data_IF_820075013793
#
_entry.id   IF_820075013793
#
_cell.length_a   1.000
_cell.length_b   1.000
_cell.length_c   1.000
_cell.angle_alpha   90.00
_cell.angle_beta   90.00
_cell.angle_gamma   90.00
#
_symmetry.space_group_name_H-M   'P 1'
#
loop_
_entity.id
_entity.type
_entity.pdbx_description
1 polymer ?
#
# COMPACT_ATOMS: atom_id res chain seq x y z
N UNK A 1 -44.74 -58.74 6.69
CA UNK A 1 -45.07 -58.79 8.40
C UNK A 1 -43.05 -58.56 8.68
N UNK A 2 -42.29 -57.85 8.79
CA UNK A 2 -41.02 -57.88 9.01
C UNK A 2 -40.75 -56.23 9.85
N UNK A 3 -40.66 -57.09 11.36
CA UNK A 3 -40.48 -55.96 12.24
C UNK A 3 -39.19 -55.45 12.06
N UNK A 4 -39.06 -54.06 12.28
CA UNK A 4 -37.43 -53.07 12.50
C UNK A 4 -37.09 -53.87 14.22
N UNK A 5 -35.68 -53.43 13.68
CA UNK A 5 -34.57 -53.25 15.10
C UNK A 5 -34.55 -51.86 14.67
N UNK A 6 -34.10 -51.51 16.02
CA UNK A 6 -33.35 -50.11 16.14
C UNK A 6 -31.74 -50.12 16.42
N UNK A 7 -31.11 -49.25 15.60
CA UNK A 7 -29.95 -49.26 15.19
C UNK A 7 -29.11 -48.39 16.52
N UNK A 8 -28.50 -49.16 17.28
CA UNK A 8 -27.44 -48.19 18.35
C UNK A 8 -26.55 -47.10 17.81
N UNK A 9 -26.77 -45.90 18.05
CA UNK A 9 -26.22 -44.90 17.81
C UNK A 9 -24.46 -44.85 18.59
N UNK A 10 -23.59 -44.85 17.86
CA UNK A 10 -21.93 -44.51 18.08
C UNK A 10 -21.71 -43.59 18.13
N UNK A 11 -21.31 -42.63 18.96
CA UNK A 11 -20.27 -41.20 18.88
C UNK A 11 -18.59 -41.47 18.13
N UNK A 12 -18.96 -40.89 16.99
CA UNK A 12 -17.49 -40.75 16.74
C UNK A 12 -16.75 -39.88 17.24
N UNK A 13 -15.30 -39.96 17.74
CA UNK A 13 -14.39 -39.05 18.29
C UNK A 13 -13.73 -39.14 16.99
N UNK A 14 -13.89 -37.51 16.80
CA UNK A 14 -12.68 -36.98 15.56
C UNK A 14 -11.64 -36.55 16.49
N UNK A 15 -10.73 -37.10 16.81
CA UNK A 15 -8.81 -36.62 16.79
C UNK A 15 -8.46 -35.72 16.19
N UNK A 16 -8.83 -34.65 16.25
CA UNK A 16 -7.80 -33.59 15.59
C UNK A 16 -6.29 -33.53 16.13
N UNK A 17 -5.52 -33.83 15.49
CA UNK A 17 -3.98 -33.56 15.53
C UNK A 17 -3.65 -31.77 15.04
N UNK A 18 -3.40 -31.16 16.24
CA UNK A 18 -2.64 -30.41 16.08
C UNK A 18 -1.34 -30.44 15.76
N UNK A 19 -0.56 -29.62 15.07
CA UNK A 19 1.12 -29.98 14.74
C UNK A 19 1.96 -29.09 16.04
N UNK A 20 2.11 -29.77 16.62
CA UNK A 20 3.49 -28.96 17.56
C UNK A 20 4.46 -28.15 16.92
N UNK A 21 3.96 -27.07 17.07
CA UNK A 21 5.29 -25.86 16.63
C UNK A 21 7.00 -26.22 17.43
N UNK A 22 8.21 -26.43 17.38
CA UNK A 22 9.04 -27.21 17.42
C UNK A 22 10.12 -25.46 17.43
N UNK A 23 10.49 -25.86 18.86
CA UNK A 23 11.26 -24.66 19.39
C UNK A 23 12.62 -24.56 18.38
N UNK A 24 13.02 -23.45 17.89
CA UNK A 24 14.03 -23.21 17.45
C UNK A 24 15.28 -23.32 18.54
N UNK A 25 16.38 -24.29 18.68
CA UNK A 25 17.05 -24.09 19.31
C UNK A 25 18.58 -23.45 18.75
N UNK A 26 19.10 -22.53 18.93
CA UNK A 26 20.14 -22.14 18.34
C UNK A 26 21.96 -22.84 18.95
N UNK A 27 22.32 -23.43 17.70
CA UNK A 27 23.44 -24.48 18.04
C UNK A 27 24.50 -23.62 17.60
N UNK A 28 25.43 -23.22 18.22
CA UNK A 28 26.53 -22.83 18.11
C UNK A 28 27.81 -23.65 17.57
N UNK A 29 28.33 -23.61 16.22
CA UNK A 29 29.79 -24.46 15.79
C UNK A 29 31.02 -23.57 16.26
N UNK A 30 32.20 -24.73 16.37
CA UNK A 30 33.06 -23.74 16.89
C UNK A 30 33.79 -22.39 16.10
N UNK A 31 33.35 -22.11 15.14
CA UNK A 31 33.75 -21.01 14.68
C UNK A 31 33.44 -19.45 14.71
N UNK A 32 32.44 -19.81 15.62
CA UNK A 32 31.68 -17.68 15.45
C UNK A 32 30.89 -17.48 14.06
N UNK A 33 30.66 -18.76 13.21
CA UNK A 33 29.65 -17.77 12.23
C UNK A 33 28.52 -18.46 12.83
N UNK A 34 27.76 -17.15 12.88
CA UNK A 34 26.19 -17.34 12.32
C UNK A 34 25.75 -17.64 10.58
N UNK A 35 25.54 -18.77 10.30
CA UNK A 35 25.25 -19.14 9.42
C UNK A 35 23.86 -18.85 9.30
N UNK A 36 23.20 -17.77 8.59
CA UNK A 36 21.76 -17.77 8.38
C UNK A 36 21.19 -18.60 7.31
N UNK A 37 20.96 -20.18 7.94
CA UNK A 37 20.38 -20.72 6.81
C UNK A 37 18.79 -20.13 7.02
N UNK A 38 18.65 -19.61 6.44
CA UNK A 38 16.77 -19.13 6.47
C UNK A 38 16.54 -20.29 4.88
N UNK A 39 15.55 -21.20 6.17
CA UNK A 39 14.71 -22.32 4.75
C UNK A 39 13.91 -21.38 4.03
N UNK A 40 14.51 -21.90 2.89
CA UNK A 40 13.42 -21.43 1.84
C UNK A 40 12.30 -21.59 2.24
N UNK A 41 11.30 -20.66 2.71
CA UNK A 41 9.91 -20.57 2.51
C UNK A 41 9.74 -20.70 0.91
N UNK A 42 8.87 -21.50 0.80
CA UNK A 42 8.18 -21.56 -0.20
C UNK A 42 7.38 -20.07 -0.45
N UNK A 43 8.21 -18.93 -1.03
CA UNK A 43 7.60 -17.76 -1.15
C UNK A 43 6.26 -17.68 -2.47
N UNK A 44 5.44 -17.95 -2.32
CA UNK A 44 4.53 -17.64 -3.48
C UNK A 44 4.55 -16.09 -4.04
N UNK A 45 4.52 -16.04 -5.32
CA UNK A 45 4.43 -14.95 -6.30
C UNK A 45 3.35 -14.06 -6.21
N UNK A 46 3.03 -12.65 -5.36
CA UNK A 46 1.56 -12.22 -4.86
C UNK A 46 1.96 -11.11 -6.22
N UNK A 47 1.06 -10.85 -6.75
CA UNK A 47 0.75 -9.57 -8.01
C UNK A 47 0.02 -8.70 -7.17
N UNK A 48 0.19 -8.63 -6.01
CA UNK A 48 0.64 -6.73 -5.37
C UNK A 48 1.88 -6.66 -4.63
N UNK A 49 1.80 -5.58 -4.32
CA UNK A 49 2.70 -4.54 -3.11
C UNK A 49 2.78 -5.64 -1.76
N UNK A 50 4.31 -5.84 -2.15
CA UNK A 50 4.62 -7.21 -0.57
C UNK A 50 6.09 -7.21 -0.56
N UNK A 51 6.27 -7.54 0.86
CA UNK A 51 7.72 -7.58 1.30
C UNK A 51 7.60 -9.39 1.51
N UNK A 52 8.64 -10.31 1.28
CA UNK A 52 8.97 -11.37 1.92
C UNK A 52 9.59 -11.75 2.78
N UNK A 53 10.47 -10.89 2.92
CA UNK A 53 11.49 -11.06 4.28
C UNK A 53 11.50 -8.98 4.98
N UNK A 54 11.57 -9.53 6.39
CA UNK A 54 11.78 -8.67 7.43
C UNK A 54 12.95 -7.85 7.15
N UNK A 55 14.07 -8.13 6.66
CA UNK A 55 14.92 -7.47 6.65
C UNK A 55 14.89 -6.50 5.29
N UNK A 56 13.67 -6.36 4.25
CA UNK A 56 13.24 -5.59 3.43
C UNK A 56 12.74 -4.26 3.98
N UNK A 57 13.11 -2.98 3.69
CA UNK A 57 12.56 -2.12 4.49
C UNK A 57 12.38 -1.03 3.54
N UNK A 58 11.61 0.08 3.98
CA UNK A 58 10.86 1.10 3.28
C UNK A 58 11.04 0.86 1.46
N UNK A 59 10.23 -0.53 1.09
CA UNK A 59 10.06 -0.28 -0.54
C UNK A 59 9.29 1.15 -0.92
N UNK A 60 10.05 1.77 -2.05
CA UNK A 60 9.15 3.22 -2.50
C UNK A 60 9.22 2.50 -4.28
N UNK A 61 7.80 2.77 -4.47
CA UNK A 61 7.79 2.63 -5.71
C UNK A 61 7.21 4.39 -6.60
N UNK A 62 7.65 5.29 -6.80
CA UNK A 62 7.10 6.50 -7.17
C UNK A 62 8.17 7.64 -9.24
N UNK A 63 7.05 8.05 -9.42
CA UNK A 63 7.84 8.85 -10.51
C UNK A 63 8.76 9.75 -10.53
N UNK A 64 9.84 10.11 -11.36
CA UNK A 64 10.59 11.08 -11.14
C UNK A 64 10.46 12.77 -11.59
N UNK A 65 9.73 13.22 -10.63
CA UNK A 65 8.88 14.50 -11.78
C UNK A 65 9.90 15.83 -11.60
N UNK A 66 10.19 16.04 -10.25
CA UNK A 66 10.62 17.32 -9.94
C UNK A 66 12.24 17.47 -9.93
N UNK A 67 12.89 16.24 -9.64
CA UNK A 67 14.28 16.08 -9.74
C UNK A 67 14.64 14.78 -8.56
N UNK A 68 15.92 14.32 -8.59
CA UNK A 68 16.74 13.55 -7.69
C UNK A 68 16.51 13.62 -6.05
N UNK A 69 16.39 15.02 -5.68
CA UNK A 69 15.98 15.19 -4.37
C UNK A 69 15.19 15.54 -3.84
N UNK A 70 13.61 15.99 -4.58
CA UNK A 70 12.72 16.51 -3.95
C UNK A 70 12.21 15.47 -3.36
N UNK A 71 11.61 15.39 -1.74
CA UNK A 71 11.05 14.44 -1.80
C UNK A 71 9.28 14.38 -1.75
N UNK A 72 9.19 15.38 -2.14
CA UNK A 72 7.61 15.75 -2.50
C UNK A 72 7.47 14.42 -3.67
N UNK A 73 8.52 14.09 -4.03
CA UNK A 73 7.98 12.66 -5.58
C UNK A 73 7.19 11.74 -5.34
N UNK A 74 8.01 11.27 -3.78
CA UNK A 74 7.63 10.15 -3.02
C UNK A 74 6.34 10.18 -3.15
N UNK A 75 5.75 10.96 -3.09
CA UNK A 75 4.50 10.98 -2.47
C UNK A 75 3.11 10.91 -3.69
N UNK A 76 4.20 10.70 -5.26
CA UNK A 76 2.90 10.46 -6.35
C UNK A 76 2.79 9.05 -6.31
N UNK A 77 1.65 9.15 -7.06
CA UNK A 77 1.56 7.24 -7.00
C UNK A 77 2.00 7.22 -8.28
N UNK A 78 2.36 5.66 -8.23
CA UNK A 78 3.03 5.10 -9.45
C UNK A 78 1.91 4.84 -10.80
N UNK A 79 1.65 5.79 -11.30
CA UNK A 79 0.90 5.68 -12.26
C UNK A 79 1.37 6.90 -13.18
N UNK A 80 1.80 6.12 -14.41
CA UNK A 80 2.59 6.98 -15.82
C UNK A 80 2.27 7.32 -17.35
N UNK A 81 1.97 8.22 -17.78
CA UNK A 81 1.61 7.98 -18.78
C UNK A 81 2.60 6.69 -19.91
N UNK A 82 1.97 6.07 -20.33
CA UNK A 82 2.57 5.31 -21.90
C UNK A 82 3.66 6.37 -22.92
N UNK A 83 3.41 7.44 -22.95
CA UNK A 83 4.11 8.40 -24.00
C UNK A 83 4.91 9.20 -23.35
N UNK A 84 6.25 9.20 -23.66
CA UNK A 84 7.09 10.27 -22.47
C UNK A 84 6.99 10.40 -21.32
N UNK A 85 7.15 9.13 -20.31
CA UNK A 85 6.80 8.80 -19.36
C UNK A 85 8.18 9.09 -18.27
N UNK A 86 7.24 9.83 -17.19
CA UNK A 86 9.09 10.22 -16.47
C UNK A 86 9.12 8.69 -15.72
N UNK A 87 10.77 9.19 -15.75
CA UNK A 87 11.33 7.74 -15.16
C UNK A 87 10.56 6.95 -13.38
N UNK A 88 10.36 5.89 -13.76
CA UNK A 88 9.84 5.44 -12.33
C UNK A 88 11.26 5.08 -11.22
N UNK A 89 11.27 5.68 -10.47
CA UNK A 89 12.33 5.09 -9.07
C UNK A 89 11.73 3.69 -8.34
N UNK A 90 12.44 2.72 -8.58
CA UNK A 90 12.17 1.76 -7.18
C UNK A 90 13.52 1.82 -6.69
N UNK A 91 12.89 1.99 -4.87
CA UNK A 91 13.84 2.10 -3.79
C UNK A 91 13.41 1.08 -2.68
N UNK A 92 14.43 0.51 -2.07
CA UNK A 92 14.19 -0.40 -0.58
C UNK A 92 15.79 -0.58 0.11
N UNK A 93 15.59 -0.64 1.26
CA UNK A 93 16.80 -0.96 2.06
C UNK A 93 16.90 -2.54 2.58
N UNK A 94 18.04 -3.12 2.43
CA UNK A 94 18.50 -4.24 3.16
C UNK A 94 19.32 -4.35 4.50
N UNK A 95 18.42 -4.67 5.61
CA UNK A 95 18.74 -4.24 6.90
C UNK A 95 20.12 -5.40 7.10
N UNK A 96 21.58 -4.36 7.51
CA UNK A 96 22.51 -5.32 7.58
C UNK A 96 23.62 -4.67 6.82
N UNK A 97 24.87 -5.08 7.06
CA UNK A 97 25.94 -4.95 6.29
C UNK A 97 26.53 -5.83 4.91
N UNK A 98 25.73 -6.76 4.69
CA UNK A 98 25.81 -7.75 3.59
C UNK A 98 24.83 -7.18 1.93
N UNK A 99 25.67 -7.32 1.04
CA UNK A 99 25.11 -7.00 0.26
C UNK A 99 24.70 -8.23 -1.02
N UNK A 100 23.63 -8.28 -1.45
CA UNK A 100 23.04 -9.28 -2.41
C UNK A 100 23.39 -8.56 -3.73
N UNK A 101 23.08 -9.42 -4.67
CA UNK A 101 23.02 -8.87 -6.21
C UNK A 101 21.55 -9.33 -6.42
N UNK A 102 21.07 -8.12 -6.29
CA UNK A 102 19.26 -7.95 -6.89
C UNK A 102 19.04 -7.93 -8.33
N UNK A 103 17.81 -8.85 -8.74
CA UNK A 103 17.87 -8.70 -9.97
C UNK A 103 16.23 -8.46 -9.79
N UNK A 104 15.28 -7.88 -10.91
CA UNK A 104 14.22 -7.88 -11.35
C UNK A 104 13.64 -8.41 -12.50
N UNK A 105 11.99 -8.08 -12.78
CA UNK A 105 11.38 -8.22 -13.90
C UNK A 105 10.14 -7.59 -13.76
N UNK A 106 9.64 -7.52 -14.96
CA UNK A 106 8.06 -6.96 -14.87
C UNK A 106 7.31 -8.19 -15.05
N UNK A 107 5.75 -7.90 -14.57
CA UNK A 107 4.54 -8.76 -14.98
C UNK A 107 3.82 -7.83 -15.35
N UNK A 108 3.58 -7.84 -16.43
CA UNK A 108 1.43 -7.14 -17.00
C UNK A 108 0.57 -7.98 -16.59
N UNK A 109 -0.03 -7.05 -15.75
CA UNK A 109 -1.16 -7.69 -15.63
C UNK A 109 -2.72 -7.26 -15.75
N UNK A 110 -3.86 -7.63 -15.85
CA UNK A 110 -5.00 -6.89 -16.23
C UNK A 110 -5.44 -6.16 -15.29
N UNK A 111 -6.35 -5.61 -15.33
CA UNK A 111 -7.20 -4.47 -14.98
C UNK A 111 -7.67 -4.77 -13.25
N UNK A 112 -7.71 -6.14 -13.25
CA UNK A 112 -8.24 -6.66 -11.82
C UNK A 112 -6.66 -7.38 -11.12
N UNK A 113 -5.72 -7.11 -11.68
CA UNK A 113 -4.42 -7.85 -11.23
C UNK A 113 -3.66 -8.78 -11.38
N UNK A 114 -4.83 -9.31 -12.25
CA UNK A 114 -4.29 -11.20 -12.14
C UNK A 114 -3.39 -10.75 -13.73
N UNK A 115 -2.57 -11.83 -14.31
CA UNK A 115 -1.27 -11.74 -14.41
C UNK A 115 -1.86 -12.15 -16.08
N UNK A 116 -1.58 -11.29 -17.17
CA UNK A 116 -2.54 -10.96 -18.54
C UNK A 116 -1.52 -12.31 -19.08
N UNK A 117 -2.39 -12.58 -20.50
CA UNK A 117 -2.11 -13.37 -21.58
C UNK A 117 -1.07 -12.54 -22.16
N UNK A 118 -0.57 -11.67 -21.94
CA UNK A 118 0.96 -10.89 -22.56
C UNK A 118 2.31 -12.13 -22.74
N UNK A 119 3.04 -12.43 -23.66
CA UNK A 119 4.49 -12.72 -23.36
C UNK A 119 5.11 -11.78 -22.92
N UNK A 120 6.60 -11.32 -22.59
CA UNK A 120 7.55 -10.38 -22.62
C UNK A 120 7.90 -9.91 -23.29
N UNK A 121 8.04 -10.35 -24.11
CA UNK A 121 8.49 -9.37 -25.98
C UNK A 121 7.33 -8.97 -26.51
N UNK A 122 5.76 -9.09 -25.84
CA UNK A 122 4.38 -8.31 -26.08
C UNK A 122 4.82 -6.67 -25.48
N UNK A 123 5.42 -6.21 -24.27
CA UNK A 123 5.09 -5.45 -23.82
C UNK A 123 6.33 -4.88 -23.41
N UNK A 124 7.98 -5.40 -23.20
CA UNK A 124 9.20 -5.24 -23.22
C UNK A 124 9.70 -5.08 -24.11
N UNK A 125 10.29 -4.20 -25.00
CA UNK A 125 12.05 -3.75 -25.73
C UNK A 125 12.92 -4.56 -25.69
N UNK A 126 12.96 -4.79 -24.47
CA UNK A 126 14.36 -5.53 -23.60
C UNK A 126 14.02 -7.19 -23.21
N UNK A 127 15.16 -7.81 -23.05
CA UNK A 127 15.18 -9.29 -22.21
C UNK A 127 14.54 -8.95 -20.46
N UNK A 128 13.39 -9.40 -20.32
CA UNK A 128 12.69 -9.01 -19.26
C UNK A 128 13.85 -9.71 -17.97
N UNK A 129 14.85 -9.27 -17.62
CA UNK A 129 15.51 -9.80 -16.64
C UNK A 129 16.88 -8.23 -16.29
N UNK A 130 16.77 -7.75 -15.31
CA UNK A 130 17.85 -6.70 -15.04
C UNK A 130 18.16 -6.62 -13.79
N UNK A 131 19.52 -6.63 -13.63
CA UNK A 131 20.60 -6.39 -12.67
C UNK A 131 20.55 -5.14 -12.12
N UNK A 132 19.69 -5.15 -10.60
CA UNK A 132 20.10 -3.79 -9.47
C UNK A 132 21.80 -3.74 -9.31
N UNK A 133 22.28 -2.36 -9.86
CA UNK A 133 23.54 -2.37 -9.64
C UNK A 133 23.48 -0.73 -8.85
N UNK A 134 22.72 -0.08 -8.53
CA UNK A 134 22.98 0.74 -8.18
C UNK A 134 22.58 0.75 -6.60
N UNK A 135 23.79 0.22 -5.56
CA UNK A 135 23.62 0.23 -4.26
C UNK A 135 24.69 1.03 -3.72
N UNK A 136 24.22 1.56 -2.22
CA UNK A 136 24.90 2.57 -1.01
C UNK A 136 24.79 1.96 0.18
N UNK A 137 26.25 1.50 1.02
CA UNK A 137 26.33 1.15 2.22
C UNK A 137 25.55 2.48 3.39
N UNK A 138 24.80 2.42 3.92
CA UNK A 138 24.50 2.92 5.30
C UNK A 138 25.30 3.94 6.15
N UNK A 139 25.55 4.96 6.40
CA UNK A 139 26.87 6.10 6.78
C UNK A 139 26.12 6.56 8.25
N UNK A 140 26.92 6.29 9.47
CA UNK A 140 26.96 6.98 10.79
C UNK A 140 25.41 6.28 11.35
N UNK A 141 24.78 5.51 10.75
CA UNK A 141 23.37 5.04 10.92
C UNK A 141 23.87 3.87 12.39
N UNK A 142 22.80 3.91 13.39
CA UNK A 142 23.07 2.81 14.51
C UNK A 142 22.34 1.05 13.43
N UNK A 143 21.58 1.42 13.08
CA UNK A 143 21.40 0.19 11.97
C UNK A 143 21.88 0.20 10.77
N UNK A 144 22.74 -0.91 10.52
CA UNK A 144 23.42 -0.93 9.11
C UNK A 144 22.79 -1.28 8.02
N UNK A 145 22.64 -0.82 7.21
CA UNK A 145 21.91 -1.00 5.72
C UNK A 145 22.47 -1.16 4.37
N UNK A 146 22.61 -1.64 3.37
CA UNK A 146 22.72 -1.11 2.05
C UNK A 146 21.21 -0.81 1.38
N UNK A 147 21.50 0.49 0.96
CA UNK A 147 20.30 0.86 0.44
C UNK A 147 20.63 0.34 -1.48
N UNK A 148 19.19 -0.04 -2.38
CA UNK A 148 19.27 -0.42 -3.12
C UNK A 148 18.36 0.86 -4.25
N UNK A 149 18.79 1.16 -5.34
CA UNK A 149 17.75 1.95 -6.32
C UNK A 149 18.01 1.65 -7.38
N UNK A 150 17.22 1.81 -8.32
CA UNK A 150 17.11 1.40 -9.52
C UNK A 150 15.52 2.35 -10.52
N UNK A 151 15.80 2.24 -11.71
CA UNK A 151 14.67 3.31 -12.38
C UNK A 151 14.45 2.11 -13.62
N UNK A 152 13.04 2.13 -13.61
CA UNK A 152 12.02 0.81 -14.26
C UNK A 152 12.29 1.44 -15.61
N UNK A 153 12.29 0.47 -16.69
CA UNK A 153 12.29 0.21 -18.13
C UNK A 153 11.10 0.82 -18.62
N UNK A 154 11.05 1.51 -19.93
CA UNK A 154 9.76 1.92 -20.27
C UNK A 154 9.31 0.36 -21.05
N UNK A 155 8.06 0.20 -21.15
CA UNK A 155 7.43 -0.53 -21.62
C UNK A 155 6.35 -0.19 -22.95
N UNK A 156 6.28 -1.17 -23.67
CA UNK A 156 5.07 -0.97 -24.91
C UNK A 156 3.67 -0.72 -24.82
N UNK A 157 3.44 -1.43 -23.75
CA UNK A 157 2.03 -1.48 -23.39
C UNK A 157 1.19 -0.93 -22.97
N UNK A 158 0.26 -0.10 -22.24
CA UNK A 158 -0.73 0.12 -21.24
C UNK A 158 -1.14 -0.83 -20.40
N UNK A 159 -1.46 -0.23 -19.23
CA UNK A 159 -2.13 -1.49 -18.52
C UNK A 159 -1.68 -1.76 -16.88
N UNK A 160 -1.86 -2.42 -16.39
CA UNK A 160 -1.14 -2.46 -14.88
C UNK A 160 0.36 -3.60 -15.12
N UNK A 161 0.98 -3.09 -14.23
CA UNK A 161 2.33 -3.92 -13.90
C UNK A 161 2.77 -4.26 -12.59
N UNK A 162 3.60 -5.77 -12.31
CA UNK A 162 3.89 -5.93 -11.18
C UNK A 162 5.68 -5.70 -11.30
N UNK A 163 6.20 -5.05 -10.57
CA UNK A 163 8.11 -5.20 -10.97
C UNK A 163 8.29 -6.40 -9.38
N UNK A 164 8.87 -7.68 -9.38
CA UNK A 164 9.00 -8.45 -8.42
C UNK A 164 10.74 -8.49 -8.84
N UNK A 165 11.22 -8.37 -7.66
CA UNK A 165 12.31 -8.14 -7.42
C UNK A 165 12.97 -9.53 -6.55
N UNK A 166 14.38 -10.16 -7.02
CA UNK A 166 14.41 -11.14 -6.22
C UNK A 166 15.94 -11.59 -6.41
N UNK A 167 16.57 -12.51 -5.83
CA UNK A 167 17.86 -12.70 -5.55
C UNK A 167 18.98 -13.45 -6.20
N UNK A 168 19.99 -13.11 -5.82
CA UNK A 168 21.09 -13.62 -6.68
C UNK A 168 20.43 -15.06 -7.81
N UNK A 169 20.05 -13.65 -8.82
CA UNK A 169 19.30 -14.25 -9.98
C UNK A 169 18.75 -15.71 -10.22
N UNK A 170 17.83 -15.91 -8.85
CA UNK A 170 17.17 -16.82 -8.49
C UNK A 170 15.39 -16.47 -8.18
N UNK A 171 14.50 -16.26 -9.29
CA UNK A 171 13.08 -16.05 -9.31
C UNK A 171 12.36 -16.77 -8.35
N UNK A 172 12.71 -17.58 -7.82
CA UNK A 172 12.24 -18.41 -6.36
C UNK A 172 12.26 -17.88 -4.71
N UNK A 173 13.58 -17.21 -5.23
CA UNK A 173 13.61 -16.16 -4.24
C UNK A 173 13.31 -14.66 -4.28
N UNK A 174 11.58 -14.20 -3.75
CA UNK A 174 11.28 -13.05 -4.60
C UNK A 174 11.38 -12.50 -3.07
N UNK A 175 11.46 -11.03 -3.08
CA UNK A 175 12.42 -10.25 -2.09
C UNK A 175 11.32 -9.38 -1.74
N UNK A 176 10.37 -8.59 -3.01
CA UNK A 176 9.89 -7.56 -2.70
C UNK A 176 8.41 -7.64 -4.00
N UNK A 177 7.52 -7.58 -3.87
CA UNK A 177 6.78 -6.91 -5.59
C UNK A 177 6.22 -5.38 -5.30
N UNK A 178 5.98 -4.75 -6.44
CA UNK A 178 5.24 -3.05 -5.88
C UNK A 178 4.48 -2.82 -7.48
N UNK A 179 3.65 -2.53 -7.55
CA UNK A 179 2.54 -2.17 -8.47
C UNK A 179 2.78 -0.94 -8.74
N UNK A 180 2.18 -0.81 -10.39
CA UNK A 180 2.67 0.48 -11.04
C UNK A 180 1.75 0.50 -12.23
N UNK A 181 1.07 1.35 -12.62
CA UNK A 181 0.17 1.59 -13.89
C UNK A 181 0.69 2.32 -14.85
N UNK A 182 0.60 2.05 -15.97
CA UNK A 182 1.14 2.79 -17.48
C UNK A 182 -0.30 2.86 -18.32
N UNK A 183 -0.52 4.23 -17.98
CA UNK A 183 -1.62 4.42 -18.89
C UNK A 183 -1.93 5.61 -20.54
N UNK A 184 -3.16 5.15 -21.28
CA UNK A 184 -2.53 6.33 -22.31
C UNK A 184 -3.86 7.01 -22.53
N UNK A 185 -4.01 8.23 -22.81
CA UNK A 185 -4.94 9.33 -22.40
C UNK A 185 -5.40 9.23 -24.09
N UNK A 186 -6.23 7.77 -24.28
CA UNK A 186 -7.15 8.03 -25.36
C UNK A 186 -9.08 8.25 -25.05
N UNK A 187 -9.35 8.66 -23.44
CA UNK A 187 -10.60 9.47 -23.51
C UNK A 187 -10.04 10.67 -22.09
N UNK A 188 -11.39 11.10 -22.25
CA UNK A 188 -11.25 12.15 -21.54
C UNK A 188 -12.24 11.94 -20.08
N UNK A 189 -12.00 12.18 -18.93
CA UNK A 189 -12.76 12.31 -17.52
C UNK A 189 -12.97 12.84 -16.78
N UNK A 190 -13.85 13.51 -16.81
CA UNK A 190 -14.60 14.55 -15.79
C UNK A 190 -14.77 14.00 -14.99
N UNK A 191 -14.60 14.77 -13.61
CA UNK A 191 -14.57 14.35 -12.43
C UNK A 191 -15.28 15.09 -11.77
N UNK A 192 -15.98 14.89 -10.54
CA UNK A 192 -16.61 16.04 -9.53
C UNK A 192 -16.68 15.14 -8.28
N UNK A 193 -16.07 15.61 -6.92
CA UNK A 193 -16.11 14.81 -6.26
C UNK A 193 -17.05 15.60 -4.98
N UNK A 194 -18.10 15.09 -4.68
CA UNK A 194 -18.92 16.07 -3.54
C UNK A 194 -19.25 14.90 -2.55
N UNK A 195 -20.10 16.28 -1.40
CA UNK A 195 -20.90 15.16 -0.53
C UNK A 195 -22.12 14.13 -0.82
N UNK A 196 -21.87 13.25 -0.17
CA UNK A 196 -22.90 11.68 -0.35
C UNK A 196 -24.44 12.65 -0.86
N UNK A 197 -25.08 11.64 -2.40
CA UNK A 197 -26.73 12.58 -2.30
C UNK A 197 -27.68 11.01 -1.20
N UNK A 198 -27.15 10.39 -0.79
CA UNK A 198 -27.66 10.01 0.56
C UNK A 198 -27.60 10.41 1.74
N UNK A 199 -28.55 10.82 2.13
CA UNK A 199 -28.86 11.89 3.34
C UNK A 199 -28.33 11.44 4.65
N UNK A 200 -28.73 10.16 5.05
CA UNK A 200 -27.30 9.24 6.16
C UNK A 200 -26.12 8.92 6.29
N UNK A 201 -25.69 9.35 4.86
CA UNK A 201 -24.00 8.84 4.46
C UNK A 201 -23.71 10.64 4.20
N UNK A 202 -24.50 11.51 3.95
CA UNK A 202 -23.86 13.05 3.81
C UNK A 202 -23.06 14.08 4.82
N UNK A 203 -22.92 13.29 6.29
CA UNK A 203 -21.82 13.98 6.93
C UNK A 203 -20.92 13.14 6.49
N UNK A 204 -20.93 11.77 6.39
CA UNK A 204 -19.25 11.10 6.63
C UNK A 204 -18.85 10.73 5.70
N UNK A 205 -19.83 10.47 4.43
CA UNK A 205 -19.29 9.85 2.91
C UNK A 205 -19.13 10.89 1.81
N UNK A 206 -18.04 10.90 0.91
CA UNK A 206 -17.66 11.47 -0.41
C UNK A 206 -18.23 10.68 -1.48
N UNK A 207 -18.93 11.44 -2.18
CA UNK A 207 -19.02 10.65 -3.42
C UNK A 207 -18.63 11.11 -4.79
N UNK A 208 -17.93 10.49 -5.34
CA UNK A 208 -17.29 10.34 -6.53
C UNK A 208 -18.02 10.32 -8.05
N UNK A 209 -18.64 11.97 -8.61
CA UNK A 209 -19.52 11.51 -9.79
C UNK A 209 -18.30 11.74 -11.26
N UNK A 210 -18.74 10.98 -12.09
CA UNK A 210 -17.66 11.07 -13.16
C UNK A 210 -18.60 11.04 -14.58
N UNK A 211 -18.06 11.50 -15.56
CA UNK A 211 -18.35 11.32 -17.15
C UNK A 211 -17.34 10.58 -18.27
N UNK A 212 -17.11 9.68 -18.40
CA UNK A 212 -16.01 9.37 -19.60
C UNK A 212 -16.40 9.63 -20.51
N UNK A 213 -15.97 10.42 -21.54
CA UNK A 213 -15.92 11.08 -23.12
C UNK A 213 -14.73 9.83 -24.03
N UNK A 214 -15.43 8.85 -24.88
CA UNK A 214 -14.25 8.29 -25.32
C UNK A 214 -14.55 8.72 -27.11
N UNK A 215 -15.43 9.86 -27.88
CA UNK A 215 -15.30 10.13 -28.48
C UNK A 215 -14.33 9.75 -29.78
N UNK A 216 -12.92 10.28 -29.57
CA UNK A 216 -11.79 9.07 -30.04
C UNK A 216 -11.63 7.74 -30.56
N UNK A 217 -12.24 7.42 -30.05
CA UNK A 217 -12.09 6.22 -29.45
C UNK A 217 -13.67 5.39 -30.31
N UNK A 218 -13.55 4.01 -31.07
CA UNK A 218 -14.75 3.30 -31.67
C UNK A 218 -14.77 1.90 -30.48
N UNK A 219 -15.46 2.13 -29.63
CA UNK A 219 -14.95 1.49 -28.55
C UNK A 219 -16.43 0.14 -28.92
N UNK A 220 -16.79 -1.40 -29.07
CA UNK A 220 -17.45 -2.29 -29.16
C UNK A 220 -17.67 -2.38 -27.78
N UNK A 221 -19.50 -2.53 -27.52
CA UNK A 221 -19.98 -2.53 -26.36
C UNK A 221 -19.43 -1.96 -24.99
N UNK A 222 -18.84 -0.71 -24.89
CA UNK A 222 -18.11 -0.01 -23.71
C UNK A 222 -18.80 -0.25 -22.44
N UNK A 223 -20.06 -0.47 -22.32
CA UNK A 223 -21.35 -1.13 -21.07
C UNK A 223 -19.90 -2.31 -20.84
N UNK A 224 -19.62 -3.86 -21.46
CA UNK A 224 -19.27 -5.22 -20.99
C UNK A 224 -17.80 -4.71 -21.20
N UNK A 225 -17.33 -3.91 -22.15
CA UNK A 225 -15.70 -3.91 -22.49
C UNK A 225 -14.99 -3.29 -21.54
N UNK A 226 -15.62 -2.25 -20.36
CA UNK A 226 -14.83 -0.90 -19.83
C UNK A 226 -14.83 -1.65 -18.65
N UNK A 227 -13.59 -1.33 -17.68
CA UNK A 227 -13.67 -1.73 -16.40
C UNK A 227 -13.23 -0.67 -15.80
N UNK A 228 -13.83 0.32 -15.19
CA UNK A 228 -13.46 1.56 -13.99
C UNK A 228 -12.95 1.54 -12.89
N UNK A 229 -12.11 1.79 -12.33
CA UNK A 229 -12.02 1.93 -10.99
C UNK A 229 -11.59 3.41 -10.42
N UNK A 230 -12.04 3.47 -9.18
CA UNK A 230 -12.10 4.69 -8.47
C UNK A 230 -11.48 4.44 -6.66
N UNK A 231 -10.01 4.78 -6.69
CA UNK A 231 -9.30 5.02 -5.58
C UNK A 231 -9.50 5.92 -4.24
N UNK A 232 -9.48 6.03 -3.48
CA UNK A 232 -9.45 7.13 -2.54
C UNK A 232 -7.43 7.04 -2.23
N UNK A 233 -6.83 8.36 -2.03
CA UNK A 233 -5.71 8.32 -1.65
C UNK A 233 -4.28 7.60 -2.23
N UNK A 234 -4.79 7.16 -3.84
CA UNK A 234 -3.88 5.84 -4.14
C UNK A 234 -4.25 4.70 -4.40
N UNK A 235 -5.21 4.24 -2.75
CA UNK A 235 -5.72 2.67 -1.85
C UNK A 235 -5.99 1.94 -2.72
N UNK A 236 -5.56 0.46 -3.00
CA UNK A 236 -6.10 -0.44 -3.62
C UNK A 236 -7.61 -1.49 -2.53
N UNK A 237 -7.16 -1.19 -1.11
CA UNK A 237 -7.92 -1.91 -0.56
C UNK A 237 -9.27 -1.59 -0.13
N UNK A 238 -9.55 0.11 -0.83
CA UNK A 238 -10.96 0.52 -0.65
C UNK A 238 -11.38 0.89 -1.87
N UNK A 239 -10.83 0.56 -2.97
CA UNK A 239 -10.78 0.78 -4.49
C UNK A 239 -12.34 0.20 -4.78
N UNK A 240 -13.04 1.02 -5.66
CA UNK A 240 -14.65 0.94 -5.87
C UNK A 240 -14.57 0.32 -7.25
N UNK A 241 -15.09 -0.60 -8.26
CA UNK A 241 -15.19 -1.18 -9.28
C UNK A 241 -16.35 -0.70 -9.99
N UNK A 242 -16.44 0.27 -10.78
CA UNK A 242 -17.55 0.72 -10.85
C UNK A 242 -17.98 -0.06 -12.68
N UNK A 243 -19.45 0.12 -12.63
CA UNK A 243 -19.78 -0.41 -14.32
C UNK A 243 -20.72 1.06 -14.43
N UNK A 244 -20.86 1.78 -15.69
CA UNK A 244 -21.29 2.85 -16.10
C UNK A 244 -23.27 3.07 -16.05
N UNK A 245 -24.00 3.66 -15.56
CA UNK A 245 -25.23 3.88 -15.00
C UNK A 245 -25.80 3.96 -16.63
N UNK A 246 -25.45 4.57 -17.56
CA UNK A 246 -25.86 5.27 -18.58
C UNK A 246 -24.63 5.13 -19.71
N UNK A 247 -25.09 4.93 -21.14
CA UNK A 247 -24.02 5.30 -22.41
C UNK A 247 -24.79 6.25 -23.37
N UNK A 248 -24.00 6.78 -23.55
CA UNK A 248 -24.92 7.63 -24.28
C UNK A 248 -23.92 7.24 -25.86
N UNK A 249 -24.73 7.02 -26.95
CA UNK A 249 -23.80 6.55 -28.29
C UNK A 249 -24.03 7.71 -29.10
N UNK A 250 -24.68 8.73 -29.17
CA UNK A 250 -24.51 10.25 -29.94
C UNK A 250 -23.72 10.91 -29.32
N UNK A 251 -23.40 10.95 -27.76
CA UNK A 251 -22.43 12.11 -27.53
C UNK A 251 -21.03 11.00 -27.09
N UNK A 252 -21.19 9.82 -26.88
CA UNK A 252 -19.73 9.36 -26.90
C UNK A 252 -19.27 8.75 -25.99
N UNK A 253 -20.51 8.89 -24.76
CA UNK A 253 -20.23 9.24 -23.17
C UNK A 253 -20.92 8.06 -22.37
N UNK A 254 -20.05 7.80 -21.04
CA UNK A 254 -20.35 7.03 -19.92
C UNK A 254 -20.54 7.52 -18.93
N UNK A 255 -21.55 7.67 -18.35
CA UNK A 255 -22.41 8.70 -16.75
C UNK A 255 -22.19 7.09 -15.57
N UNK A 256 -21.03 8.35 -14.70
CA UNK A 256 -21.27 7.31 -13.46
C UNK A 256 -21.71 8.27 -12.13
N UNK A 257 -23.09 9.03 -12.47
CA UNK A 257 -23.56 9.42 -11.30
C UNK A 257 -24.63 8.77 -10.70
N UNK A 258 -24.03 8.18 -9.57
CA UNK A 258 -25.15 7.06 -9.39
C UNK A 258 -25.72 7.69 -8.11
N UNK A 259 -27.25 7.53 -7.93
CA UNK A 259 -28.18 8.03 -6.65
C UNK A 259 -27.92 6.98 -5.32
N UNK A 260 -27.77 5.70 -5.81
CA UNK A 260 -27.71 4.39 -4.75
C UNK A 260 -26.12 4.23 -4.19
N UNK A 261 -25.36 5.32 -4.42
CA UNK A 261 -24.16 5.85 -3.48
C UNK A 261 -22.94 4.86 -3.50
N UNK A 262 -22.98 3.80 -4.64
CA UNK A 262 -21.69 2.68 -5.48
C UNK A 262 -20.70 3.31 -5.44
N UNK A 263 -20.95 4.42 -5.63
CA UNK A 263 -19.69 5.52 -5.79
C UNK A 263 -19.21 6.45 -4.34
N UNK A 264 -19.70 6.06 -2.98
CA UNK A 264 -19.46 7.23 -2.06
C UNK A 264 -18.66 6.35 -1.34
N UNK A 265 -17.42 6.85 -0.95
CA UNK A 265 -16.09 6.64 0.07
C UNK A 265 -16.42 7.14 1.26
N UNK A 266 -16.05 6.59 2.52
CA UNK A 266 -15.77 7.33 3.78
C UNK A 266 -14.97 8.35 3.60
N UNK A 267 -15.84 9.64 3.69
CA UNK A 267 -14.59 10.56 3.95
C UNK A 267 -13.16 10.30 4.85
N UNK A 268 -12.94 9.67 5.77
CA UNK A 268 -12.57 9.68 7.19
C UNK A 268 -12.19 10.59 7.70
N UNK A 269 -11.11 11.03 7.90
CA UNK A 269 -10.61 12.49 8.26
C UNK A 269 -8.72 11.99 7.94
N UNK A 270 -8.66 13.79 8.51
CA UNK A 270 -7.13 14.10 8.33
C UNK A 270 -5.98 12.41 8.69
N UNK A 271 -5.07 12.29 8.18
CA UNK A 271 -4.34 11.00 9.17
C UNK A 271 -3.33 12.04 10.35
N UNK A 272 -3.47 11.03 10.98
CA UNK A 272 -2.33 11.38 12.22
C UNK A 272 -0.70 11.56 11.82
N UNK A 273 0.02 12.63 12.36
CA UNK A 273 1.34 12.61 11.60
C UNK A 273 2.15 12.16 12.91
N UNK A 274 3.65 11.58 12.55
CA UNK A 274 4.70 11.92 13.72
C UNK A 274 5.89 12.17 12.55
N UNK A 275 6.32 13.31 12.84
CA UNK A 275 7.91 13.78 11.94
C UNK A 275 8.98 13.02 13.05
N UNK A 276 9.64 12.19 12.44
CA UNK A 276 11.00 11.22 12.81
C UNK A 276 12.49 11.67 11.71
N UNK A 277 12.35 12.76 11.32
CA UNK A 277 13.09 13.01 10.58
C UNK A 277 14.35 13.46 11.45
N UNK A 278 14.43 13.80 12.61
CA UNK A 278 15.59 14.83 13.83
C UNK A 278 14.99 13.42 14.94
N UNK A 279 16.35 12.88 15.52
CA UNK A 279 16.04 12.12 17.02
C UNK A 279 16.90 13.36 17.49
N UNK A 280 17.43 15.03 17.35
CA UNK A 280 18.19 15.60 18.39
C UNK A 280 16.97 16.66 18.73
N UNK A 281 16.01 16.79 18.47
CA UNK A 281 14.70 17.45 18.98
C UNK A 281 13.38 16.79 18.93
N UNK A 282 12.47 16.84 19.71
CA UNK A 282 11.32 16.87 19.56
C UNK A 282 10.56 16.79 18.11
N UNK A 283 10.29 16.06 17.07
CA UNK A 283 9.41 16.68 15.94
C UNK A 283 7.88 16.60 16.78
N UNK A 284 7.27 16.76 15.32
CA UNK A 284 5.54 16.71 15.71
C UNK A 284 4.90 15.10 15.88
N UNK A 285 4.67 14.88 16.83
CA UNK A 285 3.37 13.66 17.39
C UNK A 285 4.78 13.17 18.47
N UNK A 286 6.05 13.53 18.61
CA UNK A 286 7.11 13.17 19.91
C UNK A 286 6.73 13.69 21.19
N UNK A 287 6.65 12.41 21.66
CA UNK A 287 6.88 13.08 23.80
C UNK A 287 8.42 12.79 24.04
N UNK A 288 8.97 11.88 23.65
CA UNK A 288 10.33 11.37 24.51
C UNK A 288 11.62 10.81 23.19
N UNK A 289 12.64 11.25 23.90
CA UNK A 289 13.66 10.53 22.84
C UNK A 289 14.25 9.53 23.73
N UNK A 290 14.92 8.52 23.71
CA UNK A 290 15.64 7.63 24.05
C UNK A 290 16.86 7.19 23.44
N UNK A 291 17.82 7.65 23.67
CA UNK A 291 19.35 7.15 22.52
C UNK A 291 20.54 6.66 23.16
N UNK A 292 20.63 5.29 23.18
CA UNK A 292 21.93 4.62 23.56
C UNK A 292 22.29 4.50 22.33
N UNK A 293 23.58 3.77 22.23
CA UNK A 293 24.69 3.62 21.30
C UNK A 293 24.14 2.36 20.33
N UNK A 294 23.34 1.72 20.97
CA UNK A 294 23.00 0.61 19.96
C UNK A 294 21.67 0.34 19.05
N UNK A 295 20.64 2.00 19.68
CA UNK A 295 18.87 2.13 19.02
C UNK A 295 19.17 3.43 19.72
N UNK A 296 17.97 3.66 18.61
CA UNK A 296 16.98 5.11 19.69
C UNK A 296 16.08 4.89 19.54
N UNK A 297 15.07 5.52 20.59
CA UNK A 297 13.55 4.86 21.23
C UNK A 297 13.08 5.97 21.05
N UNK A 298 11.92 6.22 20.04
CA UNK A 298 11.36 7.44 20.42
C UNK A 298 9.67 6.94 20.39
N UNK A 299 9.59 7.64 21.56
CA UNK A 299 8.33 7.61 22.27
C UNK A 299 7.04 8.80 21.46
N UNK A 300 6.05 8.18 20.83
CA UNK A 300 4.96 9.35 20.53
C UNK A 300 3.87 9.38 21.86
N UNK A 301 3.62 10.65 21.34
CA UNK A 301 2.73 11.40 22.22
C UNK A 301 1.08 10.53 22.20
N UNK A 302 0.34 9.90 23.50
CA UNK A 302 -0.23 9.16 23.55
C UNK A 302 -1.72 9.58 22.67
N UNK A 303 -1.87 8.72 21.67
CA UNK A 303 -3.39 8.93 21.00
C UNK A 303 -4.83 8.78 21.91
N UNK A 304 -5.76 9.73 20.90
CA UNK A 304 -7.11 8.85 21.46
C UNK A 304 -7.98 9.13 20.34
N UNK A 305 -8.83 7.97 20.49
CA UNK A 305 -10.06 8.24 19.37
C UNK A 305 -10.54 9.62 18.96
N UNK A 306 -10.50 9.41 17.76
CA UNK A 306 -11.07 10.86 16.97
C UNK A 306 -12.68 11.06 16.39
N UNK A 307 -13.00 9.30 16.49
CA UNK A 307 -14.19 9.25 15.64
C UNK A 307 -15.32 9.84 16.43
N UNK A 308 -15.50 10.99 17.61
CA UNK A 308 -16.65 11.89 17.86
C UNK A 308 -16.05 13.19 18.66
N UNK A 309 -14.48 13.19 18.43
CA UNK A 309 -14.04 14.62 18.14
C UNK A 309 -14.63 15.47 16.89
N UNK A 310 -14.45 17.34 17.59
CA UNK A 310 -14.91 18.19 16.29
C UNK A 310 -14.07 18.22 15.36
N UNK A 311 -14.07 17.92 14.07
CA UNK A 311 -13.04 17.85 12.71
C UNK A 311 -12.35 19.14 12.97
N UNK A 312 -11.13 18.94 12.96
CA UNK A 312 -10.19 19.66 12.76
C UNK A 312 -9.03 19.58 11.33
N UNK A 313 -9.52 20.73 10.53
CA UNK A 313 -8.59 19.90 9.30
C UNK A 313 -7.41 20.64 9.69
N UNK A 314 -6.33 20.01 9.10
CA UNK A 314 -4.98 19.34 9.30
C UNK A 314 -3.99 18.93 8.07
N UNK A 315 -2.91 19.84 7.30
CA UNK A 315 -2.47 19.20 6.18
C UNK A 315 -1.78 18.33 6.43
N UNK A 316 -2.17 17.15 5.71
CA UNK A 316 -1.15 15.81 5.45
C UNK A 316 -0.86 15.23 4.48
N UNK A 317 -0.50 14.00 4.14
CA UNK A 317 0.42 13.28 3.20
C UNK A 317 -0.85 12.22 3.09
N UNK A 318 -2.51 12.23 3.19
CA UNK A 318 -3.30 11.22 2.74
C UNK A 318 -2.70 9.99 3.29
N UNK A 319 -2.02 9.67 4.06
CA UNK A 319 -1.37 8.34 4.80
C UNK A 319 -0.28 7.98 4.16
N UNK A 320 0.36 8.49 3.28
CA UNK A 320 1.62 8.44 2.95
C UNK A 320 2.49 8.95 3.67
N UNK A 321 4.09 8.32 3.59
CA UNK A 321 5.14 8.92 4.25
C UNK A 321 6.50 9.27 3.28
N UNK A 322 7.37 9.53 3.67
CA UNK A 322 8.35 10.96 2.86
C UNK A 322 9.68 10.60 4.18
N UNK A 323 10.63 9.44 3.14
CA UNK A 323 12.26 9.76 4.28
C UNK A 323 12.88 10.78 3.59
N UNK A 324 13.43 10.91 5.03
CA UNK A 324 14.01 12.25 4.93
C UNK A 324 14.93 12.29 6.49
N UNK A 325 16.14 13.04 6.47
CA UNK A 325 16.86 12.80 7.44
C UNK A 325 17.52 14.68 7.36
N UNK A 326 16.74 15.55 8.51
CA UNK A 326 17.42 16.66 8.85
C UNK A 326 18.63 17.24 9.03
N UNK A 327 19.31 15.87 9.99
CA UNK A 327 20.51 16.23 10.46
C UNK A 327 21.86 16.44 9.07
N UNK A 328 21.59 15.62 8.04
CA UNK A 328 22.63 15.36 7.15
C UNK A 328 22.01 15.51 5.30
N UNK A 329 20.52 15.31 5.48
CA UNK A 329 19.69 15.82 4.18
C UNK A 329 20.15 14.85 3.12
N UNK A 330 20.83 13.70 3.53
CA UNK A 330 21.32 12.50 2.91
C UNK A 330 20.38 11.38 3.55
N UNK A 331 18.84 11.14 2.78
CA UNK A 331 17.80 10.55 3.17
C UNK A 331 18.50 9.01 3.01
N UNK A 332 19.05 8.77 1.84
CA UNK A 332 19.38 7.29 1.13
C UNK A 332 19.88 6.81 2.42
N UNK A 333 20.95 6.80 2.56
CA UNK A 333 22.20 6.43 3.35
C UNK A 333 22.59 6.76 4.74
N UNK A 334 22.20 8.25 4.65
CA UNK A 334 22.34 8.93 6.50
C UNK A 334 20.92 8.81 7.52
N UNK A 335 19.61 8.43 6.91
CA UNK A 335 18.35 8.24 7.93
C UNK A 335 18.84 6.81 8.69
N UNK A 336 18.87 7.52 10.00
CA UNK A 336 18.70 5.97 10.55
C UNK A 336 17.30 5.28 10.97
N UNK A 337 17.54 4.08 10.91
CA UNK A 337 16.26 3.34 11.84
C UNK A 337 16.10 3.44 13.17
N UNK A 338 14.57 3.78 13.21
CA UNK A 338 14.42 4.14 15.28
C UNK A 338 13.24 3.18 15.55
N UNK A 339 13.22 2.93 16.76
CA UNK A 339 11.92 2.48 17.02
C UNK A 339 11.14 3.24 17.70
N UNK A 340 9.87 3.02 16.89
CA UNK A 340 8.68 4.46 17.38
C UNK A 340 7.72 3.46 18.07
N UNK A 341 7.53 3.71 19.36
CA UNK A 341 6.42 3.65 20.33
C UNK A 341 5.04 4.29 20.42
N UNK A 342 4.24 3.36 19.99
CA UNK A 342 2.53 4.07 19.40
C UNK A 342 2.63 3.54 20.53
N UNK A 343 1.20 4.91 21.26
CA UNK A 343 0.05 4.37 22.37
C UNK A 343 -1.16 4.77 22.08
N UNK A 344 -1.94 3.72 21.98
CA UNK A 344 -4.09 4.67 21.93
C UNK A 344 -4.31 3.94 23.13
N UNK A 345 -4.65 5.24 24.08
CA UNK A 345 -5.11 5.50 24.97
C UNK A 345 -6.95 5.48 24.51
N UNK A 346 -7.94 3.70 24.94
CA UNK A 346 -8.84 3.24 24.91
C UNK A 346 -9.26 1.83 25.67
N UNK A 347 -9.96 1.81 26.32
CA UNK A 347 -10.49 0.41 27.25
C UNK A 347 -10.17 -0.44 26.05
N UNK A 348 -10.03 -1.90 26.41
CA UNK A 348 -9.88 -3.05 25.69
C UNK A 348 -11.18 -3.25 24.68
N UNK A 349 -10.92 -3.87 23.40
CA UNK A 349 -12.06 -4.03 22.28
C UNK A 349 -11.79 -5.41 22.09
N UNK A 350 -13.09 -5.40 21.67
CA UNK A 350 -12.94 -7.00 20.56
C UNK A 350 -12.39 -6.72 18.95
N UNK A 351 -11.89 -7.31 18.75
CA UNK A 351 -10.83 -7.69 17.74
C UNK A 351 -9.03 -6.79 17.92
N UNK A 352 -8.68 -6.54 16.45
CA UNK A 352 -7.06 -6.75 16.50
C UNK A 352 -6.91 -4.96 16.41
N UNK A 353 -6.15 -4.23 17.01
CA UNK A 353 -5.74 -2.92 16.82
C UNK A 353 -4.45 -3.03 16.03
N UNK A 354 -4.39 -1.98 14.93
CA UNK A 354 -3.30 -1.69 13.82
C UNK A 354 -3.09 -0.31 13.34
N UNK A 355 -1.26 -0.05 13.89
CA UNK A 355 -1.40 1.15 12.78
C UNK A 355 -1.57 0.63 11.78
N UNK A 356 -2.10 1.97 10.72
CA UNK A 356 -2.78 1.43 9.54
C UNK A 356 -1.93 3.01 8.65
N UNK A 357 -1.75 2.44 7.47
CA UNK A 357 -1.39 3.60 6.30
C UNK A 357 -0.09 2.94 5.31
N UNK A 358 0.49 3.79 4.41
CA UNK A 358 1.08 3.52 3.45
C UNK A 358 2.19 2.78 4.23
N UNK A 359 3.15 2.95 5.37
CA UNK A 359 4.01 2.06 6.28
C UNK A 359 3.52 0.60 6.42
N UNK A 360 2.33 0.37 6.50
CA UNK A 360 2.27 -0.89 6.93
C UNK A 360 1.33 -1.50 5.25
N UNK A 361 1.89 -0.93 4.12
CA UNK A 361 1.19 -0.68 2.49
C UNK A 361 0.10 -1.05 2.80
N UNK A 362 -1.14 -0.61 4.16
CA UNK A 362 -2.06 -0.45 3.68
C UNK A 362 -2.84 -2.11 4.22
N UNK A 363 -1.98 -2.97 4.93
CA UNK A 363 -2.26 -4.10 5.45
C UNK A 363 -2.05 -4.37 6.94
N UNK A 364 -3.03 -5.01 7.66
CA UNK A 364 -2.42 -5.56 8.87
C UNK A 364 -1.55 -6.51 9.06
N UNK A 365 -0.42 -5.83 9.05
CA UNK A 365 1.39 -6.53 8.98
C UNK A 365 0.89 -6.74 11.07
N UNK A 366 1.33 -7.97 10.99
CA UNK A 366 1.58 -8.39 12.65
C UNK A 366 2.30 -7.44 13.20
N UNK A 367 3.62 -7.04 12.28
CA UNK A 367 4.30 -5.69 12.89
C UNK A 367 4.04 -4.56 12.51
N UNK A 368 2.50 -3.89 12.42
CA UNK A 368 1.82 -2.66 13.27
C UNK A 368 0.76 -3.32 14.13
N UNK A 369 0.68 -4.62 14.55
CA UNK A 369 -0.59 -4.53 15.33
C UNK A 369 0.21 -4.18 17.25
N UNK A 370 -1.03 -3.45 17.31
CA UNK A 370 -0.97 -3.26 19.21
C UNK A 370 -1.30 -4.14 19.75
N UNK A 371 -1.11 -4.03 21.07
CA UNK A 371 -1.42 -5.19 22.05
C UNK A 371 -2.05 -4.32 23.44
N UNK A 372 -2.80 -5.06 23.93
CA UNK A 372 -3.36 -3.88 24.70
C UNK A 372 -2.64 -4.29 26.17
N UNK A 373 -2.14 -3.28 26.53
CA UNK A 373 -1.56 -3.47 28.32
C UNK A 373 -2.66 -2.78 29.17
N UNK A 374 -3.07 -3.97 29.89
CA UNK A 374 -3.92 -3.66 31.61
C UNK A 374 -2.99 -2.58 32.60
N UNK A 375 -1.82 -2.60 32.45
CA UNK A 375 -1.49 -1.82 33.64
C UNK A 375 -1.08 -0.24 32.97
N UNK A 376 -1.06 0.20 31.92
CA UNK A 376 -1.17 1.84 31.38
C UNK A 376 -2.41 2.09 30.76
N UNK A 377 -4.12 0.87 30.51
CA UNK A 377 -4.92 0.82 29.96
C UNK A 377 -5.03 1.53 28.50
N UNK A 378 -4.40 0.55 28.39
CA UNK A 378 -3.93 1.33 26.76
C UNK A 378 -3.44 -0.13 25.37
N UNK A 379 -3.64 0.59 23.93
CA UNK A 379 -3.07 -0.36 22.92
C UNK A 379 -1.63 0.52 22.98
N UNK A 380 -0.61 -0.34 23.51
CA UNK A 380 0.71 -0.26 22.78
C UNK A 380 1.55 -1.18 21.76
N UNK A 381 3.08 -0.12 20.95
CA UNK A 381 3.24 -1.21 19.81
C UNK A 381 4.47 -0.43 19.72
N UNK A 382 5.48 -1.37 19.17
CA UNK A 382 6.76 -0.80 18.52
C UNK A 382 7.19 -1.33 17.49
N UNK A 383 7.64 -0.35 16.51
CA UNK A 383 7.48 -0.29 15.08
C UNK A 383 8.76 0.21 14.37
N UNK A 384 9.79 -0.74 13.45
CA UNK A 384 10.98 -0.10 13.07
C UNK A 384 10.90 0.69 11.78
N UNK A 385 10.78 2.05 12.47
CA UNK A 385 11.20 2.79 11.09
C UNK A 385 12.22 3.82 10.63
N UNK A 386 12.76 4.13 9.37
CA UNK A 386 13.46 5.17 8.76
C UNK A 386 13.31 6.24 8.98
N UNK A 387 14.12 6.85 9.65
CA UNK A 387 13.94 8.48 9.53
C UNK A 387 13.01 9.67 8.76
N UNK A 388 12.33 10.10 9.28
CA UNK A 388 11.26 10.49 7.71
C UNK A 388 9.31 11.27 8.26
N UNK A 389 9.12 11.56 7.71
CA UNK A 389 7.23 12.19 7.94
C UNK A 389 6.59 11.33 7.51
N UNK A 390 6.05 10.86 9.11
CA UNK A 390 4.60 9.28 8.62
C UNK A 390 3.56 9.91 8.90
N UNK A 391 2.37 9.83 7.90
CA UNK A 391 1.18 9.70 8.35
C UNK A 391 0.67 8.29 8.53
N UNK A 392 -0.16 7.99 9.38
CA UNK A 392 -0.61 7.11 10.63
C UNK A 392 -2.34 7.23 10.69
N UNK A 393 -3.08 6.17 10.64
CA UNK A 393 -4.08 6.00 11.21
C UNK A 393 -4.25 4.76 12.45
N UNK A 394 -4.97 4.49 13.21
CA UNK A 394 -5.59 3.35 13.55
C UNK A 394 -6.74 2.53 13.37
N UNK A 395 -6.61 1.39 12.83
CA UNK A 395 -7.93 0.53 12.04
C UNK A 395 -8.12 -0.47 13.39
N UNK A 396 -9.35 -0.58 13.20
CA UNK A 396 -10.16 -1.65 14.24
C UNK A 396 -10.23 -3.09 12.97
N UNK A 397 -9.32 -4.72 13.33
CA UNK A 397 -9.60 -5.45 12.62
C UNK A 397 -10.82 -6.57 13.19
N UNK A 398 -11.50 -6.45 12.50
CA UNK A 398 -12.48 -8.17 12.60
C UNK A 398 -12.84 -9.07 11.53
N UNK A 399 -12.02 -10.11 12.01
CA UNK A 399 -12.21 -10.88 10.41
C UNK A 399 -11.36 -10.11 9.59
N UNK A 400 -12.14 -10.25 8.56
CA UNK A 400 -11.61 -9.73 7.26
C UNK A 400 -11.84 -8.34 7.08
N UNK A 401 -12.76 -7.49 7.80
CA UNK A 401 -13.06 -5.98 8.09
C UNK A 401 -11.65 -5.36 8.47
N UNK A 402 -11.47 -4.38 7.71
CA UNK A 402 -10.60 -3.22 8.10
C UNK A 402 -11.73 -2.25 8.59
N UNK A 403 -11.56 -1.50 9.68
CA UNK A 403 -12.03 -0.44 9.92
C UNK A 403 -11.65 1.05 10.68
N UNK A 404 -11.18 1.65 9.93
CA UNK A 404 -10.24 2.93 10.32
C UNK A 404 -11.36 4.19 10.97
N UNK A 405 -12.57 3.86 10.78
CA UNK A 405 -13.33 4.74 10.98
C UNK A 405 -13.95 4.36 12.70
N UNK A 406 -13.71 3.63 13.11
CA UNK A 406 -13.65 3.20 14.60
C UNK A 406 -13.05 3.77 15.50
N UNK A 407 -11.81 4.46 15.12
CA UNK A 407 -11.27 5.22 15.84
C UNK A 407 -11.03 6.38 15.86
N UNK A 408 -10.94 6.68 14.29
CA UNK A 408 -10.58 8.45 13.24
C UNK A 408 -12.11 9.33 13.41
N UNK A 409 -13.12 8.18 12.86
CA UNK A 409 -14.13 9.24 12.50
C UNK A 409 -14.36 8.63 10.85
N UNK A 410 -15.45 9.52 10.16
CA UNK A 410 -15.18 9.89 9.05
C UNK A 410 -16.36 11.62 8.62
N UNK A 411 -15.39 12.26 7.87
CA UNK A 411 -16.11 13.42 7.82
C UNK A 411 -16.26 13.96 6.41
N UNK A 412 -17.57 14.30 5.49
CA UNK A 412 -17.94 14.45 4.57
C UNK A 412 -16.59 16.07 3.68
N UNK A 413 -15.78 16.59 4.80
CA UNK A 413 -15.08 17.97 4.35
C UNK A 413 -13.24 17.41 4.58
N UNK A 414 -13.16 16.06 4.73
CA UNK A 414 -12.17 15.62 4.45
C UNK A 414 -11.27 16.01 3.79
N UNK A 415 -10.04 16.18 3.37
CA UNK A 415 -9.08 16.61 2.12
C UNK A 415 -8.52 14.94 2.08
N UNK A 416 -9.30 14.54 0.75
CA UNK A 416 -8.82 13.29 -0.25
C UNK A 416 -8.12 13.64 -1.38
N UNK A 417 -7.70 12.76 -1.92
CA UNK A 417 -7.52 12.59 -3.55
C UNK A 417 -8.10 11.26 -4.46
N UNK A 418 -9.07 11.46 -4.90
CA UNK A 418 -9.26 10.40 -5.89
C UNK A 418 -9.40 10.45 -7.03
N UNK A 419 -8.48 8.85 -7.56
CA UNK A 419 -7.23 8.18 -8.88
C UNK A 419 -9.11 7.76 -9.37
N UNK A 420 -8.98 7.67 -10.64
CA UNK A 420 -10.01 7.14 -11.79
C UNK A 420 -9.13 6.33 -12.85
N UNK A 421 -9.55 5.21 -12.87
CA UNK A 421 -8.62 4.56 -13.81
C UNK A 421 -9.65 3.64 -14.81
N UNK A 422 -9.65 3.76 -16.11
CA UNK A 422 -9.98 3.61 -16.91
C UNK A 422 -9.89 2.50 -17.71
N UNK A 423 -10.09 0.94 -17.93
CA UNK A 423 -9.70 0.23 -18.79
C UNK A 423 -10.63 -0.45 -19.65
N UNK A 424 -9.70 -0.61 -21.34
CA UNK A 424 -10.82 -0.99 -22.18
C UNK A 424 -9.98 -2.24 -23.07
N UNK A 425 -10.97 -3.98 -22.82
CA UNK A 425 -10.55 -4.54 -23.50
C UNK A 425 -11.58 -4.93 -24.56
N UNK A 426 -10.54 -4.43 -26.00
CA UNK A 426 -11.22 -5.28 -27.06
C UNK A 426 -11.99 -6.50 -27.46
N UNK A 427 -12.89 -6.95 -28.10
CA UNK A 427 -12.73 -8.46 -28.41
C UNK A 427 -11.72 -8.96 -28.85
N UNK A 428 -11.24 -10.32 -28.42
CA UNK A 428 -10.24 -10.80 -28.77
C UNK A 428 -9.01 -10.28 -28.20
N UNK A 429 -8.78 -9.61 -27.56
CA UNK A 429 -7.77 -8.80 -27.05
C UNK A 429 -6.91 -9.49 -25.88
N UNK A 430 -5.82 -9.71 -25.50
CA UNK A 430 -4.82 -10.68 -24.95
C UNK A 430 -4.72 -10.10 -23.07
N UNK A 431 -4.95 -8.34 -23.17
CA UNK A 431 -5.17 -7.70 -22.03
C UNK A 431 -5.75 -6.72 -22.14
N UNK A 432 -5.78 -6.24 -20.70
CA UNK A 432 -6.65 -4.91 -20.57
C UNK A 432 -5.70 -3.82 -20.57
N UNK A 433 -6.19 -2.85 -21.75
CA UNK A 433 -5.32 -1.72 -21.65
C UNK A 433 -5.72 -0.45 -21.07
N UNK A 434 -4.70 0.14 -20.16
CA UNK A 434 -5.05 1.39 -19.50
C UNK A 434 -5.57 2.94 -20.10
N UNK A 435 -6.57 2.87 -20.52
CA UNK A 435 -7.00 3.79 -21.65
C UNK A 435 -7.23 5.61 -21.49
N UNK A 436 -7.26 5.22 -19.84
CA UNK A 436 -7.59 6.84 -19.38
C UNK A 436 -7.33 6.54 -17.79
N UNK A 437 -6.49 7.97 -16.89
CA UNK A 437 -6.20 8.10 -16.07
C UNK A 437 -6.52 9.69 -15.99
N UNK A 438 -7.01 9.73 -14.24
CA UNK A 438 -7.31 11.11 -13.62
C UNK A 438 -6.92 11.20 -12.93
N UNK A 439 -6.17 12.29 -11.83
CA UNK A 439 -6.91 12.02 -10.11
C UNK A 439 -7.56 13.71 -10.03
N UNK A 440 -8.09 13.66 -8.96
CA UNK A 440 -8.79 15.11 -8.13
C UNK A 440 -8.71 14.94 -6.96
N UNK A 441 -8.21 16.23 -6.55
CA UNK A 441 -8.28 16.43 -5.07
C UNK A 441 -9.32 17.02 -4.41
N UNK A 442 -10.08 16.45 -3.85
CA UNK A 442 -11.16 16.96 -2.83
C UNK A 442 -10.87 17.92 -1.70
N UNK A 443 -11.81 19.00 -1.39
CA UNK A 443 -11.45 20.31 -0.49
C UNK A 443 -12.98 20.81 0.04
N UNK A 444 -13.51 19.58 1.12
CA UNK A 444 -14.79 19.94 1.14
C UNK A 444 -15.42 21.30 1.68
N UNK A 445 -14.31 22.32 2.06
CA UNK A 445 -14.86 23.43 2.38
C UNK A 445 -14.44 24.74 1.64
N UNK A 446 -14.60 24.45 0.52
CA UNK A 446 -14.49 25.16 -0.75
C UNK A 446 -15.79 25.37 -1.83
#
# INVERSE_FOLDING_TARGET
MIRLLPLLALPFLISTCVPVAQQAGSGTNANGRVTATGAVQDKTLRLADYTYEERIRTPLLYPLTTGPNDAQQMLSNPVIPLQNPPALMLEFDELGDQYFNYYFKLIHCDANWEKSQLFDMDYMFEYNQFQITNYEISINTRMPYVHYSMTLPPVKVSGNYVVVVYRENNEQDIVLTRRFSVYEELVSIRADVKFSADVTQRATNEQVDFIINYAQLNLVNPQVNMQTFVRQNGRWDNALKLAPLYVDPNDRTLDYQYFSGENNFPGLNEYRTVDLRSYRFLGFGMASIDRTDQRVDVYLVPDKSRRRAVYTQLQDLNGKFVIENYETRESNTAADYVYAHFKLLTPPIEGEVYVFGELSSWRPKEEFRLKYDEATGAYVGTMLLKQGYYNYSYALVQGNKIDEQYFEGSYNITENIYDILTYYRAPGARADRLIGYTAQDYYGRK
#
